data_IF_948908448567
#
_entry.id   IF_948908448567
#
_cell.length_a   1.000
_cell.length_b   1.000
_cell.length_c   1.000
_cell.angle_alpha   90.00
_cell.angle_beta   90.00
_cell.angle_gamma   90.00
#
_symmetry.space_group_name_H-M   'P 1'
#
loop_
_entity.id
_entity.type
_entity.pdbx_description
1 polymer ?
#
# COMPACT_ATOMS: atom_id res chain seq x y z
N UNK A 1 -6.67 20.95 -28.14
CA UNK A 1 -5.50 20.43 -27.17
C UNK A 1 -5.91 19.19 -26.83
N UNK A 2 -5.20 18.24 -27.35
CA UNK A 2 -4.90 17.17 -27.30
C UNK A 2 -4.26 16.57 -25.66
N UNK A 3 -5.16 16.43 -24.70
CA UNK A 3 -4.11 15.74 -23.61
C UNK A 3 -3.61 14.68 -23.97
N UNK A 4 -2.21 14.59 -23.68
CA UNK A 4 -1.76 13.04 -23.94
C UNK A 4 -2.60 12.36 -22.56
N UNK A 5 -2.58 10.93 -22.86
CA UNK A 5 -3.54 9.96 -22.34
C UNK A 5 -2.12 10.15 -20.83
N UNK A 6 -2.76 10.81 -19.77
CA UNK A 6 -1.46 9.96 -18.89
C UNK A 6 -1.49 8.43 -18.70
N UNK A 7 -0.09 8.07 -18.80
CA UNK A 7 0.32 7.26 -18.80
C UNK A 7 0.52 6.16 -17.44
N UNK A 8 -0.10 5.84 -16.57
CA UNK A 8 0.12 5.16 -15.50
C UNK A 8 1.66 5.03 -15.44
N UNK A 9 1.85 4.90 -13.89
CA UNK A 9 3.34 4.33 -13.76
C UNK A 9 2.74 2.50 -13.56
N UNK A 10 4.20 1.75 -14.29
CA UNK A 10 3.66 0.25 -13.87
C UNK A 10 3.57 -0.17 -12.85
N UNK A 11 2.81 -1.16 -12.72
CA UNK A 11 2.21 -1.83 -11.63
C UNK A 11 3.50 -1.76 -10.39
N UNK A 12 2.82 -2.38 -9.23
CA UNK A 12 4.53 -2.56 -8.30
C UNK A 12 4.78 -4.12 -8.39
N UNK A 13 5.67 -4.37 -8.71
CA UNK A 13 6.03 -5.83 -8.93
C UNK A 13 5.80 -6.68 -7.57
N UNK A 14 4.69 -7.67 -7.46
CA UNK A 14 4.40 -8.75 -6.54
C UNK A 14 5.84 -9.43 -6.17
N UNK A 15 6.59 -9.51 -5.37
CA UNK A 15 7.41 -10.61 -4.85
C UNK A 15 7.10 -11.64 -5.05
N UNK A 16 8.19 -12.40 -5.89
CA UNK A 16 7.85 -14.23 -6.59
C UNK A 16 8.13 -15.21 -5.63
N UNK A 17 8.74 -14.29 -4.42
CA UNK A 17 8.64 -15.58 -3.08
C UNK A 17 7.30 -15.85 -2.02
N UNK A 18 6.76 -14.68 -2.19
CA UNK A 18 5.72 -14.15 -1.28
C UNK A 18 4.71 -16.06 -1.50
N UNK A 19 4.55 -16.24 0.23
CA UNK A 19 4.07 -17.49 0.38
C UNK A 19 2.56 -16.76 1.42
N UNK A 20 1.32 -16.85 0.34
CA UNK A 20 0.40 -16.57 1.37
C UNK A 20 -0.08 -17.14 3.09
N UNK A 21 -0.35 -16.22 3.76
CA UNK A 21 -0.74 -16.79 5.09
C UNK A 21 -1.70 -17.99 5.00
N UNK A 22 -1.38 -19.05 6.10
CA UNK A 22 -2.28 -19.57 6.35
C UNK A 22 -3.58 -19.53 6.17
N UNK A 23 -4.70 -20.07 5.59
CA UNK A 23 -6.28 -19.32 5.83
C UNK A 23 -7.11 -20.20 6.67
N UNK A 24 -7.41 -19.85 8.00
CA UNK A 24 -8.11 -20.19 8.85
C UNK A 24 -9.57 -21.51 8.44
N UNK A 25 -9.26 -22.26 8.72
CA UNK A 25 -11.01 -23.16 7.57
C UNK A 25 -12.24 -22.74 8.55
N UNK A 26 -11.68 -22.38 9.86
CA UNK A 26 -12.95 -21.75 10.87
C UNK A 26 -13.54 -20.44 10.66
N UNK A 27 -13.31 -19.86 9.44
CA UNK A 27 -13.29 -18.28 9.41
C UNK A 27 -13.29 -18.00 7.79
N UNK A 28 -14.51 -18.75 7.40
CA UNK A 28 -14.40 -18.63 5.98
C UNK A 28 -14.45 -16.81 5.64
N UNK A 29 -13.83 -16.24 4.70
CA UNK A 29 -13.54 -14.88 4.39
C UNK A 29 -12.48 -14.65 4.11
N UNK A 30 -12.37 -13.31 3.22
CA UNK A 30 -10.95 -12.58 2.91
C UNK A 30 -9.68 -12.77 3.57
N UNK A 31 -9.13 -13.67 4.21
CA UNK A 31 -7.75 -13.20 4.98
C UNK A 31 -6.99 -12.59 4.50
N UNK A 32 -6.43 -11.52 4.84
CA UNK A 32 -5.66 -10.19 4.38
C UNK A 32 -4.95 -9.61 5.69
N UNK A 33 -3.96 -10.16 6.05
CA UNK A 33 -2.83 -9.71 6.79
C UNK A 33 -1.80 -8.98 5.91
N UNK A 34 -1.57 -7.39 6.58
CA UNK A 34 -0.91 -6.70 6.23
C UNK A 34 0.20 -6.24 7.71
N UNK A 35 1.68 -6.39 6.92
CA UNK A 35 2.50 -5.78 7.94
C UNK A 35 3.16 -4.52 7.77
N UNK A 36 3.24 -4.18 8.65
CA UNK A 36 3.91 -2.19 9.08
C UNK A 36 4.82 -2.16 9.83
N UNK A 37 6.01 -1.67 8.87
CA UNK A 37 7.53 -1.65 9.63
C UNK A 37 7.50 -0.18 9.71
N UNK A 38 7.44 1.10 10.51
CA UNK A 38 7.36 1.91 11.18
C UNK A 38 9.21 2.27 10.59
N UNK A 39 9.47 3.48 9.68
CA UNK A 39 10.37 4.34 9.47
C UNK A 39 10.73 5.40 10.04
N UNK A 40 11.82 6.26 9.39
CA UNK A 40 12.16 7.65 10.21
C UNK A 40 10.72 8.37 9.62
N UNK A 41 10.53 9.23 11.08
CA UNK A 41 9.34 10.34 10.70
C UNK A 41 7.87 10.06 10.31
N UNK A 42 7.25 10.10 9.44
CA UNK A 42 5.93 9.47 9.30
C UNK A 42 6.18 8.40 8.31
N UNK A 43 7.04 8.20 7.64
CA UNK A 43 7.07 6.88 6.61
C UNK A 43 7.31 5.71 7.31
N UNK A 44 6.66 4.78 6.26
CA UNK A 44 6.12 3.29 6.83
C UNK A 44 6.03 2.73 5.13
N UNK A 45 6.76 1.28 5.50
CA UNK A 45 6.79 0.39 4.45
C UNK A 45 6.00 -0.96 5.15
N UNK A 46 4.49 -1.24 4.14
CA UNK A 46 3.89 -1.93 4.13
C UNK A 46 3.73 -3.29 3.48
N UNK A 47 4.06 -4.51 3.70
CA UNK A 47 3.90 -5.70 3.39
C UNK A 47 2.30 -6.23 3.17
N UNK A 48 1.81 -6.68 1.98
CA UNK A 48 0.86 -7.21 1.84
C UNK A 48 0.27 -7.88 0.53
N UNK A 49 0.00 -9.33 0.84
CA UNK A 49 -0.24 -10.06 -0.62
C UNK A 49 0.72 -10.27 -1.35
N UNK A 50 2.15 -10.03 -0.72
CA UNK A 50 3.30 -10.22 -1.74
C UNK A 50 3.45 -8.82 -2.57
N UNK A 51 3.06 -7.54 -1.80
CA UNK A 51 3.46 -6.15 -2.36
C UNK A 51 4.02 -5.25 -1.27
N UNK A 52 5.03 -4.73 -1.60
CA UNK A 52 5.51 -3.97 -1.05
C UNK A 52 5.00 -2.86 -0.97
N UNK A 53 4.39 -2.12 -0.49
CA UNK A 53 3.63 -0.33 -0.44
C UNK A 53 4.49 0.43 -0.02
N UNK A 54 4.57 2.01 -0.04
CA UNK A 54 4.90 3.28 1.04
C UNK A 54 4.30 3.63 1.54
N UNK A 55 3.86 4.44 2.52
CA UNK A 55 2.82 5.37 2.99
C UNK A 55 3.78 6.43 3.85
N UNK A 56 3.78 7.86 3.77
CA UNK A 56 3.70 8.82 4.10
C UNK A 56 3.08 9.78 4.67
N UNK A 57 3.11 11.04 5.23
CA UNK A 57 2.55 11.86 6.16
C UNK A 57 2.76 13.33 5.18
N UNK A 58 1.87 14.51 4.85
CA UNK A 58 2.31 15.31 4.24
C UNK A 58 3.55 16.49 5.26
N UNK A 59 4.40 16.80 4.95
CA UNK A 59 5.41 17.72 5.77
C UNK A 59 4.86 18.32 6.84
N UNK A 60 3.38 18.94 6.96
CA UNK A 60 2.78 19.86 8.28
C UNK A 60 2.63 19.03 9.19
N UNK A 61 2.29 17.25 9.23
CA UNK A 61 2.22 16.59 10.55
C UNK A 61 4.08 15.82 11.11
N UNK A 62 4.80 16.12 10.48
CA UNK A 62 5.47 15.36 10.52
C UNK A 62 6.32 14.44 9.55
N UNK A 63 5.76 14.35 8.02
CA UNK A 63 5.82 13.46 7.52
C UNK A 63 6.75 14.38 6.27
N UNK A 64 7.43 13.65 4.54
CA UNK A 64 8.18 14.01 3.85
C UNK A 64 7.37 13.97 2.32
N UNK A 65 6.13 13.89 2.72
CA UNK A 65 5.12 13.77 1.42
C UNK A 65 5.83 12.96 0.00
N UNK A 66 6.54 11.99 0.59
CA UNK A 66 7.48 10.99 -0.64
C UNK A 66 6.24 9.80 -1.22
N UNK A 67 5.15 9.99 -0.22
CA UNK A 67 4.57 8.25 -0.20
C UNK A 67 3.02 8.54 -0.81
N UNK A 68 2.13 7.98 -0.59
CA UNK A 68 0.51 8.61 -0.31
C UNK A 68 0.36 8.39 1.40
N UNK A 69 -0.48 9.23 1.48
CA UNK A 69 -0.84 8.44 2.60
C UNK A 69 -1.88 7.98 3.35
N UNK A 70 -1.54 7.52 4.76
CA UNK A 70 -2.82 6.01 4.95
C UNK A 70 -3.76 6.38 5.00
N UNK A 71 -4.81 8.10 4.80
CA UNK A 71 -5.85 8.05 4.64
C UNK A 71 -6.22 8.17 3.03
N UNK A 72 -5.37 8.38 2.34
CA UNK A 72 -5.39 8.49 0.66
C UNK A 72 -5.35 6.73 0.58
N UNK A 73 -4.73 5.96 0.87
CA UNK A 73 -4.71 4.34 0.49
C UNK A 73 -6.07 3.71 0.92
N UNK A 74 -6.66 4.19 1.97
CA UNK A 74 -7.73 4.22 2.68
C UNK A 74 -8.99 4.44 1.63
N UNK A 75 -8.86 5.94 1.59
CA UNK A 75 -9.45 6.14 0.39
C UNK A 75 -9.90 5.99 -0.64
N UNK A 76 -9.32 5.56 -1.46
CA UNK A 76 -9.06 4.87 -2.45
C UNK A 76 -9.24 3.27 -2.31
N UNK A 77 -9.34 3.10 -1.30
CA UNK A 77 -9.43 1.49 -0.96
C UNK A 77 -11.28 1.64 -1.25
N UNK A 78 -11.98 2.30 -0.76
CA UNK A 78 -13.03 2.45 -0.61
C UNK A 78 -13.71 3.03 -2.47
N UNK A 79 -13.37 2.89 -2.82
CA UNK A 79 -13.48 3.25 -4.86
C UNK A 79 -13.36 2.31 -5.52
N UNK A 80 -12.83 1.01 -5.39
CA UNK A 80 -12.57 -0.34 -5.12
C UNK A 80 -13.42 -1.53 -5.45
#
# INVERSE_FOLDING_TARGET
>A
MTIAPHQLPPPMPKDPNYIPPERDPQRPGPHVVAEVIPLEGQLKEGHVQGFTVRCDESERVGGTDSAPSPLGYFTMAIGF
#
